data_IF_096986369898
#
_entry.id   IF_096986369898
#
_cell.length_a   1.000
_cell.length_b   1.000
_cell.length_c   1.000
_cell.angle_alpha   90.00
_cell.angle_beta   90.00
_cell.angle_gamma   90.00
#
_symmetry.space_group_name_H-M   'P 1'
#
loop_
_entity.id
_entity.type
_entity.pdbx_description
1 polymer ?
#
# COMPACT_ATOMS: atom_id res chain seq x y z
N UNK A 1 28.00 -16.51 -5.72
CA UNK A 1 26.81 -16.29 -5.73
C UNK A 1 26.29 -15.72 -4.20
N UNK A 2 26.19 -14.48 -4.51
CA UNK A 2 25.27 -13.79 -3.14
C UNK A 2 24.41 -13.69 -2.39
N UNK A 3 24.43 -14.31 -1.17
CA UNK A 3 22.78 -13.94 -0.39
C UNK A 3 22.39 -12.70 -0.75
N UNK A 4 21.60 -12.15 -1.79
CA UNK A 4 20.59 -11.78 -1.28
C UNK A 4 19.82 -10.95 -0.33
N UNK A 5 21.03 -10.52 0.57
CA UNK A 5 19.48 -10.44 2.23
C UNK A 5 18.26 -9.85 1.69
N UNK A 6 17.57 -10.48 2.82
CA UNK A 6 15.60 -9.59 2.90
C UNK A 6 15.64 -8.49 2.22
N UNK A 7 16.46 -7.66 2.86
CA UNK A 7 16.72 -6.11 2.12
C UNK A 7 16.56 -5.85 0.73
N UNK A 8 17.30 -6.57 -0.22
CA UNK A 8 17.43 -6.97 -1.66
C UNK A 8 15.96 -7.55 -1.96
N UNK A 9 15.28 -8.62 -1.90
CA UNK A 9 14.28 -8.95 -2.04
C UNK A 9 12.54 -8.36 -1.96
N UNK A 10 12.72 -7.49 -0.59
CA UNK A 10 12.11 -6.31 -0.64
C UNK A 10 11.81 -5.57 -0.92
N UNK A 11 13.45 -5.02 -2.02
CA UNK A 11 13.21 -3.99 -2.62
C UNK A 11 12.24 -3.72 -4.08
N UNK A 12 11.88 -5.43 -4.48
CA UNK A 12 10.73 -5.04 -5.37
C UNK A 12 9.14 -5.29 -4.97
N UNK A 13 9.14 -5.20 -3.06
CA UNK A 13 7.75 -4.80 -3.17
C UNK A 13 7.63 -3.31 -2.87
N UNK A 14 8.56 -2.00 -3.37
CA UNK A 14 8.21 -0.81 -3.24
C UNK A 14 7.86 -0.08 -4.76
N UNK A 15 8.24 -0.84 -5.99
CA UNK A 15 7.62 -0.12 -6.84
C UNK A 15 6.33 -0.10 -6.88
N UNK A 16 5.50 0.92 -6.60
CA UNK A 16 4.27 0.66 -7.08
C UNK A 16 3.61 0.26 -8.62
N UNK A 17 3.18 -0.68 -8.57
CA UNK A 17 2.94 -0.28 -10.84
C UNK A 17 2.05 0.36 -10.07
N UNK A 18 1.78 1.35 -11.33
CA UNK A 18 1.11 2.00 -12.00
C UNK A 18 1.29 3.50 -11.75
N UNK A 19 2.33 4.38 -12.44
CA UNK A 19 2.49 5.61 -12.96
C UNK A 19 0.95 5.59 -14.02
N UNK A 20 0.02 4.72 -14.31
CA UNK A 20 -1.17 4.71 -14.96
C UNK A 20 -2.29 5.04 -13.49
N UNK A 21 -3.16 6.00 -14.09
CA UNK A 21 -4.54 6.46 -13.26
C UNK A 21 -4.69 5.03 -13.48
N UNK A 22 -5.71 4.00 -11.47
CA UNK A 22 -6.25 2.89 -12.15
C UNK A 22 -7.58 3.39 -12.06
N UNK A 23 -7.84 2.94 -13.74
CA UNK A 23 -9.26 3.74 -13.91
C UNK A 23 -10.59 2.96 -13.62
N UNK A 24 -10.21 1.72 -13.32
CA UNK A 24 -10.85 0.79 -12.56
C UNK A 24 -10.40 -0.39 -11.52
N UNK A 25 -11.19 -0.36 -10.25
CA UNK A 25 -10.62 -1.40 -9.22
C UNK A 25 -11.26 -2.38 -9.72
N UNK A 26 -10.37 -3.51 -9.57
CA UNK A 26 -10.91 -5.04 -9.50
C UNK A 26 -11.59 -5.41 -8.44
N UNK A 27 -12.92 -6.31 -9.52
CA UNK A 27 -14.46 -6.35 -8.29
C UNK A 27 -13.74 -6.92 -6.81
N UNK A 28 -14.54 -7.39 -6.09
CA UNK A 28 -13.83 -8.17 -4.51
C UNK A 28 -13.40 -9.48 -4.93
N UNK A 29 -13.61 -10.10 -5.84
CA UNK A 29 -13.09 -11.17 -5.82
C UNK A 29 -11.39 -11.17 -6.97
N UNK A 30 -11.30 -10.17 -7.30
CA UNK A 30 -9.92 -10.38 -7.83
C UNK A 30 -9.14 -9.52 -7.26
N UNK A 31 -9.64 -9.00 -6.07
CA UNK A 31 -8.83 -7.73 -5.30
C UNK A 31 -7.35 -8.34 -5.15
N UNK A 32 -6.39 -7.04 -4.71
CA UNK A 32 -5.31 -7.69 -4.91
C UNK A 32 -4.96 -7.95 -3.54
N UNK A 33 -4.11 -9.15 -3.79
CA UNK A 33 -3.88 -10.19 -2.07
C UNK A 33 -3.36 -8.91 -0.82
N UNK A 34 -2.38 -8.50 -0.96
CA UNK A 34 -1.99 -7.44 -0.22
C UNK A 34 -3.37 -6.65 0.59
N UNK A 35 -4.16 -6.03 -0.06
CA UNK A 35 -5.45 -5.49 0.41
C UNK A 35 -6.59 -6.27 1.13
N UNK A 36 -6.63 -7.33 0.65
CA UNK A 36 -8.07 -8.46 0.74
C UNK A 36 -6.72 -9.66 2.56
N UNK A 37 -5.77 -9.83 2.11
CA UNK A 37 -5.00 -10.63 3.70
C UNK A 37 -5.40 -9.33 4.65
N UNK A 38 -5.14 -10.68 5.77
CA UNK A 38 -4.78 -9.83 7.28
C UNK A 38 -4.28 -8.60 7.43
N UNK A 39 -5.10 -7.60 8.16
CA UNK A 39 -4.66 -5.95 8.44
C UNK A 39 -3.29 -5.93 8.71
N UNK A 40 -2.68 -6.63 9.25
CA UNK A 40 -1.23 -6.72 10.51
C UNK A 40 -0.06 -7.31 9.31
N UNK A 41 -0.46 -8.20 8.21
CA UNK A 41 0.39 -8.68 7.26
C UNK A 41 0.19 -7.90 5.80
N UNK A 42 1.38 -8.03 5.27
CA UNK A 42 2.04 -7.44 4.00
C UNK A 42 2.03 -8.56 2.97
N UNK A 43 1.30 -8.90 1.95
CA UNK A 43 1.09 -9.42 0.60
C UNK A 43 2.75 -9.35 -0.42
N UNK A 44 3.94 -10.13 -0.21
CA UNK A 44 4.69 -9.74 -1.78
C UNK A 44 3.91 -9.97 -2.83
N UNK A 45 4.49 -9.64 -3.99
CA UNK A 45 4.01 -9.98 -5.48
C UNK A 45 4.38 -11.58 -5.66
N UNK A 46 5.30 -12.23 -5.15
CA UNK A 46 5.05 -13.93 -4.98
C UNK A 46 4.69 -14.52 -4.21
N UNK A 47 3.64 -13.52 -3.53
CA UNK A 47 2.62 -14.29 -2.30
C UNK A 47 2.98 -14.39 -0.88
N UNK A 48 4.29 -13.75 -0.46
CA UNK A 48 4.53 -14.15 0.83
C UNK A 48 3.68 -13.01 1.46
N UNK A 49 3.51 -13.92 2.88
CA UNK A 49 3.06 -13.02 3.58
C UNK A 49 4.11 -12.87 4.59
N UNK A 50 3.93 -11.17 5.32
CA UNK A 50 4.96 -10.67 6.36
C UNK A 50 4.64 -10.20 7.37
N UNK A 51 4.35 -10.37 8.37
CA UNK A 51 3.76 -9.40 9.32
C UNK A 51 4.48 -8.30 8.94
N UNK A 52 3.07 -6.72 9.26
CA UNK A 52 3.67 -5.29 9.32
C UNK A 52 5.29 -5.28 10.12
N UNK A 53 4.78 -5.65 11.55
CA UNK A 53 5.92 -5.63 12.26
C UNK A 53 7.63 -6.30 11.74
N UNK A 54 7.74 -6.94 10.75
CA UNK A 54 8.68 -7.41 10.50
C UNK A 54 9.50 -6.61 9.13
N UNK A 55 8.82 -6.01 8.61
CA UNK A 55 8.62 -4.98 7.63
C UNK A 55 9.71 -4.13 8.29
N UNK A 56 11.38 -3.40 7.43
CA UNK A 56 12.02 -2.62 7.49
C UNK A 56 11.42 -1.69 7.51
N UNK A 57 12.00 -0.14 7.88
CA UNK A 57 11.54 0.94 8.36
C UNK A 57 11.24 1.30 7.15
N UNK A 58 12.16 1.57 6.07
CA UNK A 58 12.26 2.03 4.21
C UNK A 58 10.66 0.96 3.95
N UNK A 59 10.74 -0.37 4.44
CA UNK A 59 9.48 -1.06 3.15
C UNK A 59 8.32 0.11 3.80
N UNK A 60 8.19 -0.16 5.39
CA UNK A 60 7.09 0.47 5.63
C UNK A 60 6.63 2.05 5.33
N UNK A 61 7.67 2.66 4.77
CA UNK A 61 8.08 4.18 4.42
C UNK A 61 7.07 4.39 3.34
N UNK A 62 7.43 3.63 2.19
CA UNK A 62 7.11 2.96 0.79
C UNK A 62 5.81 2.46 0.52
N UNK A 63 5.52 1.34 1.41
CA UNK A 63 4.00 1.26 1.36
C UNK A 63 3.13 2.31 1.75
N UNK A 64 3.53 3.25 3.16
CA UNK A 64 2.65 4.24 3.16
C UNK A 64 2.43 5.29 2.08
N UNK A 65 3.88 5.79 1.93
CA UNK A 65 3.83 6.57 0.50
C UNK A 65 2.78 5.97 -0.60
N UNK A 66 2.71 4.64 -1.01
CA UNK A 66 2.06 3.93 -2.25
C UNK A 66 0.37 4.00 -1.55
N UNK A 67 0.71 3.98 -0.32
CA UNK A 67 -1.23 3.98 -0.24
C UNK A 67 -1.56 5.50 0.09
N UNK A 68 -0.79 6.59 0.11
CA UNK A 68 -1.08 7.88 0.49
C UNK A 68 -1.42 8.38 -1.33
N UNK A 69 -0.75 8.14 -2.10
CA UNK A 69 -1.08 8.04 -3.77
C UNK A 69 -2.44 7.50 -3.57
N UNK A 70 -2.78 6.48 -3.56
CA UNK A 70 -4.38 5.73 -3.56
C UNK A 70 -5.09 6.87 -3.65
N UNK A 71 -4.90 7.01 -1.61
CA UNK A 71 -5.83 8.34 -1.34
C UNK A 71 -6.12 9.02 -2.07
N UNK A 72 -5.39 9.99 -2.36
CA UNK A 72 -5.00 10.89 -2.98
C UNK A 72 -5.47 11.08 -4.56
N UNK A 73 -5.63 9.61 -5.03
CA UNK A 73 -6.33 9.26 -6.55
C UNK A 73 -7.92 9.26 -6.09
N UNK A 74 -8.09 8.93 -5.02
CA UNK A 74 -9.73 8.56 -4.96
C UNK A 74 -10.04 10.10 -4.28
N UNK A 75 -9.94 10.76 -3.82
CA UNK A 75 -10.09 12.49 -4.02
C UNK A 75 -9.89 12.95 -5.03
N UNK A 76 -9.60 12.41 -6.05
CA UNK A 76 -9.53 13.09 -7.62
C UNK A 76 -10.64 12.96 -8.22
N UNK A 77 -11.67 13.96 -8.42
CA UNK A 77 -12.65 14.45 -9.36
C UNK A 77 -12.72 14.83 -10.43
N UNK A 78 -13.04 14.43 -11.41
CA UNK A 78 -13.19 15.10 -13.14
C UNK A 78 -13.40 16.45 -12.88
N UNK A 79 -13.98 16.98 -13.90
CA UNK A 79 -14.18 18.79 -14.38
C UNK A 79 -16.15 18.53 -14.49
N UNK A 80 -16.46 17.48 -14.41
CA UNK A 80 -17.65 16.86 -13.80
C UNK A 80 -17.85 17.07 -12.23
N UNK A 81 -17.16 16.79 -11.38
CA UNK A 81 -17.29 16.39 -10.19
C UNK A 81 -17.19 14.94 -9.77
N UNK A 82 -17.62 14.26 -10.41
CA UNK A 82 -17.23 12.65 -10.37
C UNK A 82 -15.85 12.07 -9.85
N UNK A 83 -16.11 11.06 -8.89
CA UNK A 83 -14.29 10.63 -8.65
C UNK A 83 -14.21 9.90 -9.80
N UNK A 84 -12.61 10.58 -10.42
CA UNK A 84 -11.93 10.15 -11.35
C UNK A 84 -11.78 8.14 -11.72
N UNK A 85 -11.64 7.54 -10.41
CA UNK A 85 -11.41 6.58 -9.74
C UNK A 85 -12.63 6.04 -9.00
N UNK A 86 -12.87 4.42 -9.27
CA UNK A 86 -13.17 3.56 -8.74
C UNK A 86 -13.15 3.39 -7.01
N UNK A 87 -13.05 3.83 -5.74
CA UNK A 87 -12.92 3.41 -4.66
C UNK A 87 -12.32 2.27 -4.65
N UNK A 88 -11.15 1.95 -4.04
CA UNK A 88 -11.12 0.34 -3.55
C UNK A 88 -12.17 0.44 -2.57
N UNK A 89 -12.43 -1.12 -2.00
CA UNK A 89 -13.23 -1.19 -0.44
C UNK A 89 -12.84 -0.42 0.55
N UNK A 90 -13.42 1.07 0.50
CA UNK A 90 -12.98 2.03 1.44
C UNK A 90 -12.41 1.44 3.08
N UNK A 91 -13.75 0.58 3.25
CA UNK A 91 -13.20 -0.49 4.81
C UNK A 91 -11.94 -1.70 4.65
N UNK A 92 -11.47 -1.92 3.50
CA UNK A 92 -10.19 -3.02 4.01
C UNK A 92 -9.22 -2.00 3.52
N UNK A 93 -9.00 -0.85 2.86
CA UNK A 93 -8.25 0.10 2.26
C UNK A 93 -7.94 1.05 3.68
N UNK A 94 -8.92 1.63 4.15
CA UNK A 94 -8.30 2.25 5.65
C UNK A 94 -8.11 1.04 6.69
N UNK A 95 -8.35 -0.03 6.82
CA UNK A 95 -8.05 -1.42 7.85
C UNK A 95 -6.52 -0.91 7.49
N UNK A 96 -6.00 -1.28 6.04
CA UNK A 96 -4.88 -1.62 6.43
C UNK A 96 -3.83 -0.72 6.27
N UNK A 97 -4.37 1.06 5.85
CA UNK A 97 -3.27 2.07 5.86
C UNK A 97 -3.19 2.02 7.37
N UNK A 98 -4.70 2.01 8.02
CA UNK A 98 -4.19 2.29 9.92
C UNK A 98 -3.45 1.24 10.40
N UNK A 99 -3.00 0.03 10.10
CA UNK A 99 -2.14 -0.86 10.65
C UNK A 99 -0.54 -0.09 9.81
N UNK A 100 -0.10 0.01 9.10
CA UNK A 100 0.96 0.77 8.53
C UNK A 100 1.37 2.17 9.32
N UNK A 101 0.10 2.94 9.48
CA UNK A 101 0.66 4.35 10.10
C UNK A 101 0.87 3.73 11.49
N UNK A 102 0.05 2.95 12.14
CA UNK A 102 0.56 2.40 13.67
C UNK A 102 1.78 2.07 13.93
N UNK A 103 2.11 1.09 12.87
CA UNK A 103 3.24 0.71 13.27
C UNK A 103 4.74 1.96 12.84
N UNK A 104 4.53 2.73 12.12
CA UNK A 104 5.51 3.68 11.61
C UNK A 104 5.47 4.48 12.58
N UNK A 105 4.17 4.91 13.10
CA UNK A 105 3.75 5.52 14.50
C UNK A 105 4.59 4.87 15.79
N UNK A 106 4.22 3.48 16.13
CA UNK A 106 5.09 3.01 17.15
C UNK A 106 6.73 2.69 16.89
N UNK A 107 7.39 2.95 15.96
CA UNK A 107 8.25 3.29 15.42
C UNK A 107 8.79 4.45 15.47
N UNK A 108 8.30 5.56 15.69
CA UNK A 108 8.59 7.19 15.56
C UNK A 108 9.54 7.31 13.93
N UNK A 109 8.84 6.40 12.97
CA UNK A 109 9.27 6.79 11.46
C UNK A 109 8.22 7.93 10.96
N UNK A 110 9.05 9.15 10.07
CA UNK A 110 8.78 10.54 9.70
C UNK A 110 7.23 9.71 8.71
N UNK A 111 6.70 10.26 9.07
CA UNK A 111 5.48 10.70 7.50
C UNK A 111 5.56 11.72 7.45
N UNK A 112 6.57 11.80 6.18
CA UNK A 112 5.84 13.11 5.39
C UNK A 112 4.73 13.77 5.01
N UNK A 113 5.17 14.97 5.40
CA UNK A 113 3.74 15.72 5.56
C UNK A 113 2.94 15.48 4.19
N UNK A 114 1.74 14.91 3.81
CA UNK A 114 0.76 14.87 2.98
C UNK A 114 0.84 16.70 2.84
N UNK A 115 1.03 17.10 1.44
CA UNK A 115 1.01 18.24 1.10
C UNK A 115 -0.05 18.11 0.14
#
# INVERSE_FOLDING_TARGET
MADCCTHCRLKDLAEPPFDEIVGEWPNEVMLPRWLTSDAATWVTREGRVIPIVQLGDSHLYNIYRMLGRIQAQMDEADEEGHPIGGGPPVSLFDTKYAAIEEEMDRRNIPKGVPA
#
